data_IF_110517534234
#
_entry.id   IF_110517534234
#
_cell.length_a   1.000
_cell.length_b   1.000
_cell.length_c   1.000
_cell.angle_alpha   90.00
_cell.angle_beta   90.00
_cell.angle_gamma   90.00
#
_symmetry.space_group_name_H-M   'P 1'
#
loop_
_entity.id
_entity.type
_entity.pdbx_description
1 polymer ?
#
# COMPACT_ATOMS: atom_id res chain seq x y z
N UNK A 1 -34.84 19.95 -18.55
CA UNK A 1 -35.40 19.63 -16.93
C UNK A 1 -33.55 19.63 -16.43
N UNK A 2 -33.41 20.41 -15.69
CA UNK A 2 -32.49 21.00 -14.85
C UNK A 2 -31.80 19.90 -13.48
N UNK A 3 -31.53 19.07 -13.30
CA UNK A 3 -30.93 18.63 -11.99
C UNK A 3 -30.43 19.68 -11.47
N UNK A 4 -31.08 20.44 -10.15
CA UNK A 4 -30.00 20.86 -9.31
C UNK A 4 -29.52 19.60 -8.45
N UNK A 5 -28.11 19.88 -8.15
CA UNK A 5 -27.18 19.00 -7.25
C UNK A 5 -27.18 20.06 -6.47
N UNK A 6 -27.53 19.77 -4.71
CA UNK A 6 -27.10 20.40 -3.80
C UNK A 6 -25.57 19.89 -3.62
N UNK A 7 -24.89 20.87 -3.22
CA UNK A 7 -23.71 20.59 -2.59
C UNK A 7 -23.40 20.42 -1.28
N UNK A 8 -23.14 19.79 -0.79
CA UNK A 8 -22.86 19.56 0.97
C UNK A 8 -21.66 20.67 0.83
N UNK A 9 -22.51 21.44 2.09
CA UNK A 9 -21.18 22.51 2.79
C UNK A 9 -20.29 21.89 3.63
N UNK A 10 -19.23 21.82 3.72
CA UNK A 10 -18.18 21.68 4.89
C UNK A 10 -17.99 22.39 5.15
N UNK A 11 -17.90 22.88 6.10
CA UNK A 11 -17.32 24.20 7.11
C UNK A 11 -18.11 24.35 8.59
N UNK A 12 -17.52 23.29 9.45
CA UNK A 12 -16.83 24.39 10.45
C UNK A 12 -15.71 23.89 11.10
N UNK A 13 -14.63 25.22 11.91
CA UNK A 13 -13.15 25.26 11.92
C UNK A 13 -13.94 25.38 13.39
N UNK A 14 -12.86 24.94 14.44
CA UNK A 14 -11.91 25.68 15.58
C UNK A 14 -12.91 26.34 16.96
N UNK A 15 -12.87 26.09 18.12
CA UNK A 15 -13.15 26.72 19.08
C UNK A 15 -12.20 26.15 20.14
N UNK A 16 -10.91 26.57 20.78
CA UNK A 16 -10.21 27.26 22.12
C UNK A 16 -11.05 26.39 23.23
N UNK A 17 -9.72 26.15 24.11
CA UNK A 17 -10.33 25.39 25.09
C UNK A 17 -8.49 25.21 25.62
N UNK A 18 -7.94 26.51 25.89
CA UNK A 18 -7.04 26.92 26.70
C UNK A 18 -7.30 26.85 28.50
N UNK A 19 -7.18 25.84 29.07
CA UNK A 19 -6.77 25.99 30.62
C UNK A 19 -5.25 25.62 31.03
N UNK A 20 -4.13 26.81 31.70
CA UNK A 20 -3.60 26.37 32.64
C UNK A 20 -4.21 26.13 33.96
N UNK A 21 -3.90 25.41 34.53
CA UNK A 21 -4.13 25.85 36.24
C UNK A 21 -2.60 25.25 36.45
N UNK A 22 -1.90 26.02 37.47
CA UNK A 22 -0.88 25.97 38.37
C UNK A 22 -0.58 25.23 39.82
N UNK A 23 0.22 24.02 40.16
CA UNK A 23 0.14 23.92 41.09
C UNK A 23 1.58 23.19 41.61
N UNK A 24 2.71 23.59 42.10
CA UNK A 24 3.74 23.31 42.64
C UNK A 24 3.89 24.41 44.30
N UNK A 25 4.77 23.54 44.91
CA UNK A 25 5.41 22.36 45.05
C UNK A 25 5.49 21.83 46.49
N UNK A 26 6.26 20.13 46.50
CA UNK A 26 6.46 20.07 47.41
C UNK A 26 7.89 19.33 47.88
N UNK A 27 8.42 19.81 48.71
CA UNK A 27 10.20 19.14 48.20
C UNK A 27 10.25 17.56 48.37
N UNK A 28 11.37 16.79 47.67
CA UNK A 28 12.51 15.82 48.49
C UNK A 28 13.51 16.38 47.49
N UNK A 29 14.81 16.17 48.08
CA UNK A 29 16.21 16.35 47.07
C UNK A 29 17.10 14.87 47.59
N UNK A 30 17.35 14.77 46.11
CA UNK A 30 18.86 14.03 46.37
C UNK A 30 19.52 14.13 44.72
N UNK A 31 20.61 14.96 44.49
CA UNK A 31 21.50 14.77 43.66
C UNK A 31 22.13 13.86 43.35
N UNK A 32 22.53 12.66 42.90
CA UNK A 32 23.62 12.17 42.69
C UNK A 32 23.85 11.15 40.96
N UNK A 33 24.55 11.79 40.60
CA UNK A 33 25.94 10.73 39.54
C UNK A 33 25.10 10.26 38.27
N UNK A 34 25.36 10.50 37.16
CA UNK A 34 25.04 10.05 35.99
C UNK A 34 26.54 8.54 36.08
N UNK A 35 25.81 7.89 35.73
CA UNK A 35 26.35 6.46 35.10
C UNK A 35 25.85 6.12 33.71
N UNK A 36 26.54 7.24 33.03
CA UNK A 36 26.56 7.11 31.26
C UNK A 36 27.47 6.23 31.18
N UNK A 37 27.00 5.21 31.52
CA UNK A 37 27.85 4.58 30.24
C UNK A 37 26.98 3.41 29.09
N UNK A 38 27.46 4.43 28.13
CA UNK A 38 27.67 4.67 26.81
C UNK A 38 26.50 2.80 26.58
N UNK A 39 25.01 3.79 26.24
CA UNK A 39 24.19 2.80 25.61
C UNK A 39 24.91 2.31 24.25
N UNK A 40 26.07 1.91 23.73
CA UNK A 40 26.08 1.71 22.33
C UNK A 40 25.23 2.12 21.51
N UNK A 41 24.91 3.28 20.63
CA UNK A 41 23.71 2.66 19.43
C UNK A 41 24.33 2.13 18.35
N UNK A 42 23.78 0.87 18.96
CA UNK A 42 23.48 -0.37 18.17
C UNK A 42 22.80 0.14 16.69
N UNK A 43 24.12 0.32 15.54
CA UNK A 43 23.27 0.44 14.71
C UNK A 43 21.94 -0.69 14.07
N UNK A 44 21.11 0.59 14.31
CA UNK A 44 19.64 -0.23 14.13
C UNK A 44 19.95 -0.67 12.75
N UNK A 45 20.57 -1.85 12.16
CA UNK A 45 20.72 -1.83 11.01
C UNK A 45 19.16 -2.29 10.78
N UNK A 46 18.22 -1.60 9.84
CA UNK A 46 17.11 -2.00 9.68
C UNK A 46 16.83 -3.23 9.25
N UNK A 47 16.46 -4.13 9.73
CA UNK A 47 16.02 -5.27 9.74
C UNK A 47 14.53 -5.12 9.53
N UNK A 48 14.09 -4.38 8.82
CA UNK A 48 12.10 -3.74 8.78
C UNK A 48 12.64 -2.66 7.09
N UNK A 49 13.27 -3.19 6.08
CA UNK A 49 13.12 -2.50 5.42
C UNK A 49 12.75 -4.15 4.43
N UNK A 50 12.03 -4.71 4.51
CA UNK A 50 10.85 -5.20 3.87
C UNK A 50 9.73 -4.43 3.31
N UNK A 51 10.14 -3.84 1.78
CA UNK A 51 9.86 -1.72 1.83
C UNK A 51 8.71 -3.26 0.94
N UNK A 52 7.36 -2.74 0.79
CA UNK A 52 6.19 -2.92 0.54
C UNK A 52 5.87 -4.10 -1.14
N UNK A 53 6.15 -4.86 -0.99
CA UNK A 53 6.02 -6.28 -1.73
C UNK A 53 4.88 -5.61 -2.60
N UNK A 54 5.53 -5.39 -3.60
CA UNK A 54 4.77 -5.23 -4.80
C UNK A 54 4.44 -6.44 -5.65
N UNK A 55 3.48 -6.57 -5.97
CA UNK A 55 2.68 -7.91 -6.98
C UNK A 55 2.80 -7.84 -8.32
N UNK A 56 2.95 -8.49 -8.74
CA UNK A 56 3.14 -8.60 -10.58
C UNK A 56 1.70 -10.12 -11.14
N UNK A 57 0.56 -9.32 -11.30
CA UNK A 57 -0.62 -10.05 -11.68
C UNK A 57 -0.71 -10.62 -12.82
N UNK A 58 -0.52 -11.78 -13.41
CA UNK A 58 -0.99 -11.80 -15.01
C UNK A 58 -2.25 -12.39 -15.11
N UNK A 59 -3.02 -11.68 -15.63
CA UNK A 59 -4.68 -12.33 -16.01
C UNK A 59 -5.00 -12.52 -17.18
N UNK A 60 -4.93 -13.57 -17.63
CA UNK A 60 -5.70 -14.23 -19.14
C UNK A 60 -6.91 -13.89 -19.62
N UNK A 61 -6.73 -13.54 -21.14
CA UNK A 61 -7.91 -13.38 -21.64
C UNK A 61 -7.58 -13.64 -22.79
N UNK A 62 -8.75 -14.49 -23.20
CA UNK A 62 -9.08 -15.48 -24.79
C UNK A 62 -10.11 -14.65 -25.69
N UNK A 63 -8.82 -13.94 -26.49
CA UNK A 63 -10.14 -13.52 -27.74
C UNK A 63 -10.74 -14.39 -28.78
N UNK A 64 -10.28 -15.46 -28.91
CA UNK A 64 -10.68 -16.65 -29.02
C UNK A 64 -9.96 -18.09 -28.66
N UNK A 65 -11.14 -19.24 -28.83
CA UNK A 65 -10.51 -20.21 -28.35
C UNK A 65 -9.56 -20.66 -28.58
N UNK A 66 -8.55 -20.71 -29.48
CA UNK A 66 -7.36 -21.03 -29.85
C UNK A 66 -6.09 -20.22 -28.82
N UNK A 67 -6.68 -19.06 -28.63
CA UNK A 67 -5.52 -18.03 -28.37
C UNK A 67 -5.72 -17.25 -27.16
N UNK A 68 -4.09 -17.70 -25.56
CA UNK A 68 -4.67 -16.59 -24.95
C UNK A 68 -3.44 -16.26 -24.88
N UNK A 69 -4.10 -14.37 -24.51
CA UNK A 69 -2.95 -13.32 -24.59
C UNK A 69 -3.00 -12.73 -23.12
N UNK A 70 -1.59 -12.55 -22.26
CA UNK A 70 -1.67 -12.66 -20.99
C UNK A 70 -1.73 -11.12 -20.36
N UNK A 71 -2.23 -10.03 -19.96
CA UNK A 71 -1.91 -9.71 -19.31
C UNK A 71 -1.63 -8.49 -17.57
N UNK A 72 -0.42 -8.30 -17.91
CA UNK A 72 0.45 -8.14 -16.63
C UNK A 72 0.69 -6.65 -15.79
N UNK A 73 -0.79 -7.18 -14.66
CA UNK A 73 -0.46 -5.47 -13.59
C UNK A 73 0.20 -5.71 -12.76
N UNK A 74 0.94 -4.26 -12.49
CA UNK A 74 1.65 -4.19 -11.12
C UNK A 74 0.46 -3.63 -10.47
N UNK A 75 0.65 -3.91 -8.59
CA UNK A 75 0.13 -3.78 -8.01
C UNK A 75 0.94 -3.36 -7.12
N UNK A 76 1.08 -2.00 -6.59
CA UNK A 76 2.20 -1.72 -5.28
C UNK A 76 1.49 -1.50 -3.90
N UNK A 77 0.30 -1.23 -3.85
CA UNK A 77 -0.25 -1.65 -2.35
C UNK A 77 -1.27 -2.52 -1.68
N UNK A 78 -0.76 -3.74 -1.97
CA UNK A 78 -1.27 -4.98 -1.85
C UNK A 78 -0.30 -5.46 -0.50
N UNK A 79 -1.51 -5.81 0.72
CA UNK A 79 -0.61 -6.16 1.61
C UNK A 79 -0.19 -7.78 1.62
N UNK A 80 -1.31 -7.99 0.69
CA UNK A 80 -1.23 -9.88 0.45
C UNK A 80 -1.66 -10.15 -1.04
N UNK A 81 -1.39 -11.58 -1.34
CA UNK A 81 -1.69 -11.96 -2.87
C UNK A 81 -3.33 -12.02 -3.48
N UNK A 82 -4.24 -12.43 -2.00
CA UNK A 82 -5.83 -11.82 -2.41
C UNK A 82 -6.03 -10.25 -2.87
N UNK A 83 -5.46 -9.79 -2.01
CA UNK A 83 -5.55 -7.90 -2.39
C UNK A 83 -5.03 -7.75 -4.14
N UNK A 84 -3.76 -8.48 -4.17
CA UNK A 84 -3.19 -7.87 -4.84
C UNK A 84 -4.28 -8.73 -6.43
N UNK A 85 -4.49 -9.51 -6.38
CA UNK A 85 -5.35 -10.54 -7.05
C UNK A 85 -6.56 -10.25 -7.21
N UNK A 86 -6.94 -9.11 -6.60
CA UNK A 86 -8.46 -8.51 -6.62
C UNK A 86 -8.39 -7.14 -7.05
N UNK A 87 -7.47 -6.35 -6.69
CA UNK A 87 -6.85 -5.26 -7.22
C UNK A 87 -6.81 -5.06 -8.68
N UNK A 88 -5.81 -6.25 -9.59
CA UNK A 88 -5.67 -6.85 -10.63
C UNK A 88 -6.62 -6.39 -11.41
N UNK A 89 -8.04 -7.70 -10.94
CA UNK A 89 -9.14 -8.28 -11.78
C UNK A 89 -9.84 -6.72 -11.47
N UNK A 90 -10.71 -6.15 -10.93
CA UNK A 90 -10.92 -4.89 -10.77
C UNK A 90 -10.05 -3.86 -11.79
N UNK A 91 -9.29 -3.64 -11.74
CA UNK A 91 -8.15 -3.30 -12.95
C UNK A 91 -8.55 -3.82 -14.64
N UNK A 92 -8.75 -4.91 -14.19
CA UNK A 92 -8.61 -5.87 -15.97
C UNK A 92 -10.12 -5.07 -16.10
N UNK A 93 -11.31 -5.65 -15.61
CA UNK A 93 -12.38 -5.81 -15.92
C UNK A 93 -13.18 -3.91 -15.76
N UNK A 94 -12.46 -2.98 -15.18
CA UNK A 94 -12.77 -1.45 -15.63
C UNK A 94 -13.14 -1.67 -17.14
N UNK A 95 -13.71 -0.69 -17.37
CA UNK A 95 -14.80 -0.36 -18.53
C UNK A 95 -13.68 0.16 -20.04
N UNK A 96 -12.57 0.85 -19.25
CA UNK A 96 -11.22 1.32 -20.03
C UNK A 96 -10.67 -0.17 -20.90
N UNK A 97 -10.23 -1.04 -19.93
CA UNK A 97 -9.30 -2.17 -20.00
C UNK A 97 -10.18 -3.26 -21.10
N UNK A 98 -11.69 -3.42 -20.35
CA UNK A 98 -12.25 -4.50 -21.59
C UNK A 98 -12.60 -3.96 -22.60
N UNK A 99 -12.82 -2.03 -23.17
CA UNK A 99 -12.72 -1.76 -24.27
C UNK A 99 -11.76 -2.33 -24.91
N UNK A 100 -10.53 -1.36 -24.77
CA UNK A 100 -9.02 -2.16 -25.07
C UNK A 100 -8.97 -3.86 -25.70
N UNK A 101 -9.74 -4.50 -24.93
CA UNK A 101 -9.64 -6.28 -25.02
C UNK A 101 -10.98 -6.55 -26.17
N UNK A 102 -11.62 -5.38 -26.53
CA UNK A 102 -12.92 -5.91 -27.68
C UNK A 102 -14.03 -6.28 -26.78
N UNK A 103 -14.51 -5.78 -25.55
CA UNK A 103 -15.53 -6.26 -24.55
C UNK A 103 -15.27 -7.03 -23.61
N UNK A 104 -14.62 -7.95 -23.82
CA UNK A 104 -14.09 -9.46 -23.41
C UNK A 104 -14.10 -9.24 -22.03
N UNK A 105 -14.41 -9.74 -20.81
CA UNK A 105 -14.45 -9.65 -19.47
C UNK A 105 -12.96 -10.38 -19.28
N UNK A 106 -12.32 -10.40 -18.41
CA UNK A 106 -11.14 -11.33 -17.57
C UNK A 106 -11.48 -12.24 -16.80
N UNK A 107 -11.02 -13.66 -16.95
CA UNK A 107 -11.55 -14.40 -16.22
C UNK A 107 -10.31 -14.58 -15.10
N UNK A 108 -10.83 -15.57 -13.40
CA UNK A 108 -9.48 -15.78 -12.57
C UNK A 108 -8.78 -17.42 -12.93
N UNK A 109 -9.34 -18.03 -13.73
CA UNK A 109 -9.52 -19.44 -13.83
C UNK A 109 -7.82 -19.88 -14.07
N UNK A 110 -7.12 -18.86 -14.41
CA UNK A 110 -5.41 -18.91 -14.03
C UNK A 110 -4.87 -17.58 -14.21
N UNK A 111 -4.64 -17.39 -12.52
CA UNK A 111 -3.86 -15.73 -12.59
C UNK A 111 -2.30 -16.72 -11.99
N UNK A 112 -1.59 -15.55 -13.18
CA UNK A 112 -0.19 -15.90 -12.40
C UNK A 112 0.55 -14.76 -11.46
N UNK A 113 0.83 -15.41 -10.57
CA UNK A 113 1.05 -14.10 -9.17
C UNK A 113 2.33 -14.44 -8.76
N UNK A 114 3.21 -13.48 -9.33
CA UNK A 114 4.27 -12.57 -9.16
C UNK A 114 5.09 -12.15 -8.29
N UNK A 115 5.66 -12.30 -6.99
CA UNK A 115 6.23 -11.05 -6.12
C UNK A 115 7.47 -9.93 -7.12
N UNK A 116 7.32 -8.74 -7.01
CA UNK A 116 8.52 -7.99 -7.37
C UNK A 116 8.89 -7.52 -6.09
N UNK A 117 10.25 -8.07 -5.70
CA UNK A 117 11.18 -7.37 -4.88
C UNK A 117 11.87 -6.11 -5.27
N UNK A 118 12.69 -5.50 -4.76
CA UNK A 118 13.79 -5.04 -4.67
C UNK A 118 14.81 -5.33 -3.65
N UNK A 119 15.95 -5.24 -4.24
CA UNK A 119 17.40 -5.34 -3.66
C UNK A 119 17.86 -4.32 -3.06
N UNK A 120 18.96 -3.90 -2.33
CA UNK A 120 19.65 -3.02 -1.62
C UNK A 120 20.47 -1.88 -2.45
N UNK A 121 20.28 -2.30 -3.47
CA UNK A 121 21.05 -1.81 -4.59
C UNK A 121 19.57 -1.07 -5.17
N UNK A 122 18.55 -1.14 -4.74
CA UNK A 122 17.49 -0.69 -5.95
C UNK A 122 16.90 -1.28 -7.13
N UNK A 123 17.61 -2.56 -7.56
CA UNK A 123 17.17 -3.70 -8.62
C UNK A 123 15.82 -4.32 -8.19
N UNK A 124 15.16 -4.10 -8.94
CA UNK A 124 13.80 -4.77 -9.34
C UNK A 124 14.03 -6.57 -10.09
N UNK A 125 13.58 -7.24 -8.81
CA UNK A 125 13.53 -8.64 -9.18
C UNK A 125 12.29 -9.20 -9.28
N UNK A 126 12.01 -10.36 -10.10
CA UNK A 126 10.90 -10.86 -9.57
C UNK A 126 10.95 -12.45 -8.87
N UNK A 127 10.48 -12.60 -7.94
CA UNK A 127 10.45 -13.98 -7.57
C UNK A 127 9.59 -15.32 -7.97
N UNK A 128 10.57 -16.23 -8.46
CA UNK A 128 9.60 -17.43 -8.85
C UNK A 128 10.48 -17.82 -10.79
N UNK A 129 10.97 -17.62 -10.82
CA UNK A 129 11.74 -18.20 -12.55
C UNK A 129 12.55 -20.09 -12.00
N UNK A 130 11.57 -20.89 -12.29
CA UNK A 130 12.05 -21.99 -12.41
C UNK A 130 12.52 -22.49 -13.85
#
# INVERSE_FOLDING_TARGET
>A
MLLDMDRPIFRDSADTGFSVEEGTPAADSAPRVADRTERDPQPHFHAGLAQPEKWLIGVPFRPSASRVIWMYYVVDEAHDVPEAVHAAMERANSAQERRARGGIPATAEHIEVRRITVDAVGRTCLDGSW
#
